data_IF_128630912509
#
_entry.id   IF_128630912509
#
_cell.length_a   1.000
_cell.length_b   1.000
_cell.length_c   1.000
_cell.angle_alpha   90.00
_cell.angle_beta   90.00
_cell.angle_gamma   90.00
#
_symmetry.space_group_name_H-M   'P 1'
#
loop_
_entity.id
_entity.type
_entity.pdbx_description
1 polymer ?
#
# COMPACT_ATOMS: atom_id res chain seq x y z
N UNK A 1 -22.21 9.12 -5.68
CA UNK A 1 -21.42 8.54 -6.95
C UNK A 1 -19.85 9.18 -7.37
N UNK A 2 -20.00 10.08 -7.34
CA UNK A 2 -18.49 11.02 -7.79
C UNK A 2 -17.55 10.85 -6.93
N UNK A 3 -18.35 11.26 -5.29
CA UNK A 3 -16.79 11.06 -4.23
C UNK A 3 -16.65 9.80 -4.04
N UNK A 4 -17.33 8.78 -4.35
CA UNK A 4 -16.85 7.31 -4.05
C UNK A 4 -15.78 6.71 -4.97
N UNK A 5 -15.97 7.06 -6.52
CA UNK A 5 -15.12 7.38 -7.74
C UNK A 5 -13.95 8.34 -7.40
N UNK A 6 -14.03 9.31 -7.12
CA UNK A 6 -13.00 9.70 -6.23
C UNK A 6 -11.99 9.63 -6.16
N UNK A 7 -12.64 8.93 -4.54
CA UNK A 7 -11.80 7.94 -3.25
C UNK A 7 -10.99 7.04 -3.73
N UNK A 8 -11.99 5.72 -4.61
CA UNK A 8 -11.39 4.81 -5.31
C UNK A 8 -10.80 4.63 -6.12
N UNK A 9 -10.41 6.09 -7.25
CA UNK A 9 -9.37 6.26 -7.99
C UNK A 9 -7.91 6.53 -7.41
N UNK A 10 -8.10 7.89 -6.03
CA UNK A 10 -6.74 7.97 -5.43
C UNK A 10 -6.25 6.74 -4.94
N UNK A 11 -7.14 5.90 -3.96
CA UNK A 11 -6.65 4.84 -3.27
C UNK A 11 -6.17 3.64 -4.15
N UNK A 12 -6.20 3.46 -5.48
CA UNK A 12 -5.94 2.47 -6.49
C UNK A 12 -4.68 2.90 -7.16
N UNK A 13 -4.26 4.00 -7.18
CA UNK A 13 -3.29 4.32 -7.68
C UNK A 13 -1.72 4.16 -6.71
N UNK A 14 -2.44 4.10 -5.60
CA UNK A 14 -1.31 4.01 -4.22
C UNK A 14 -0.97 2.67 -4.15
N UNK A 15 -2.31 1.71 -4.21
CA UNK A 15 -1.75 0.51 -4.55
C UNK A 15 -1.28 -0.07 -5.78
N UNK A 16 -1.39 0.83 -6.75
CA UNK A 16 -0.54 -0.32 -8.19
C UNK A 16 0.37 0.10 -8.50
N UNK A 17 0.78 1.75 -8.07
CA UNK A 17 1.91 2.21 -7.80
C UNK A 17 3.21 1.23 -6.77
N UNK A 18 2.31 1.27 -5.93
CA UNK A 18 3.80 0.39 -4.63
C UNK A 18 3.75 -0.42 -5.23
N UNK A 19 2.68 -1.60 -6.01
CA UNK A 19 2.98 -2.90 -6.18
C UNK A 19 3.77 -3.26 -7.46
N UNK A 20 3.96 -2.06 -8.70
CA UNK A 20 5.00 -1.74 -9.71
C UNK A 20 6.61 -1.86 -9.14
N UNK A 21 5.96 -0.88 -8.05
CA UNK A 21 7.42 -0.57 -7.44
C UNK A 21 8.45 -1.44 -6.82
N UNK A 22 7.62 -2.17 -5.61
CA UNK A 22 8.08 -3.13 -4.85
C UNK A 22 8.49 -4.61 -5.92
N UNK A 23 7.52 -4.74 -7.04
CA UNK A 23 8.05 -5.61 -7.65
C UNK A 23 9.37 -5.51 -8.63
N UNK A 24 9.17 -4.04 -9.13
CA UNK A 24 10.78 -4.28 -9.74
C UNK A 24 12.17 -4.15 -8.82
N UNK A 25 11.78 -3.53 -7.51
CA UNK A 25 12.58 -3.73 -6.66
C UNK A 25 12.98 -5.53 -6.25
N UNK A 26 11.90 -6.38 -6.20
CA UNK A 26 12.06 -7.61 -6.30
C UNK A 26 12.45 -8.39 -7.20
N UNK A 27 12.44 -8.09 -8.39
CA UNK A 27 13.16 -8.77 -9.87
C UNK A 27 14.17 -8.61 -9.62
N UNK A 28 14.69 -7.29 -8.98
CA UNK A 28 15.96 -6.69 -8.77
C UNK A 28 16.85 -6.99 -8.18
N UNK A 29 15.99 -8.49 -7.05
CA UNK A 29 16.59 -8.64 -5.96
C UNK A 29 17.55 -7.85 -4.93
N UNK A 30 16.67 -6.68 -4.40
CA UNK A 30 17.35 -5.34 -3.80
C UNK A 30 16.82 -5.99 -2.64
N UNK A 31 17.94 -6.30 -1.46
CA UNK A 31 18.06 -6.24 0.01
C UNK A 31 17.34 -5.00 0.68
N UNK A 32 16.32 -5.16 1.67
CA UNK A 32 15.83 -4.25 1.88
C UNK A 32 16.33 -4.17 3.40
N UNK A 33 16.87 -2.90 4.21
CA UNK A 33 17.66 -3.26 5.49
C UNK A 33 16.26 -3.84 6.16
N UNK A 34 16.48 -4.23 6.95
CA UNK A 34 15.99 -4.50 8.06
C UNK A 34 15.58 -3.80 9.12
N UNK A 35 13.71 -3.80 9.62
CA UNK A 35 13.28 -3.02 10.24
C UNK A 35 12.14 -3.57 10.81
N UNK A 36 12.18 -3.55 12.58
CA UNK A 36 11.65 -4.10 13.53
C UNK A 36 9.73 -4.24 13.02
N UNK A 37 9.58 -2.96 12.44
CA UNK A 37 8.16 -2.87 12.00
C UNK A 37 7.53 -2.86 10.75
N UNK A 38 8.27 -3.28 9.43
CA UNK A 38 8.53 -3.97 8.25
C UNK A 38 8.38 -5.37 9.13
N UNK A 39 8.85 -5.55 9.73
CA UNK A 39 8.89 -7.49 9.61
C UNK A 39 7.72 -7.94 10.46
N UNK A 40 7.16 -6.70 11.69
CA UNK A 40 5.93 -7.63 12.09
C UNK A 40 4.79 -7.46 11.27
N UNK A 41 4.94 -6.14 10.07
CA UNK A 41 3.86 -5.74 9.51
C UNK A 41 3.76 -7.03 8.17
N UNK A 42 4.76 -8.08 7.99
CA UNK A 42 5.60 -8.83 6.85
C UNK A 42 4.72 -10.30 7.83
N UNK A 43 5.01 -10.07 9.22
CA UNK A 43 4.33 -11.74 9.45
C UNK A 43 2.82 -11.76 9.82
N UNK A 44 2.42 -10.23 10.42
CA UNK A 44 1.20 -10.21 10.21
C UNK A 44 0.47 -9.92 8.52
N UNK A 45 1.05 -10.46 7.82
CA UNK A 45 1.00 -10.48 5.82
C UNK A 45 -0.31 -10.74 6.09
N UNK A 46 -1.37 -10.39 5.61
CA UNK A 46 -2.58 -10.73 4.85
C UNK A 46 -2.20 -11.22 3.13
N UNK A 47 -1.03 -10.33 3.04
CA UNK A 47 -0.71 -11.00 1.30
C UNK A 47 0.55 -10.96 1.35
N UNK A 48 1.14 -12.01 0.57
CA UNK A 48 2.53 -12.47 0.63
C UNK A 48 2.64 -13.03 -1.39
N UNK A 49 2.92 -11.70 -1.87
CA UNK A 49 3.49 -10.89 -3.34
C UNK A 49 4.24 -11.30 -3.15
N UNK A 50 5.79 -10.90 -2.54
CA UNK A 50 7.38 -10.86 -3.05
C UNK A 50 7.79 -11.46 -2.11
N UNK A 51 8.91 -11.64 -3.06
CA UNK A 51 9.93 -12.88 -2.42
C UNK A 51 11.01 -12.24 -0.84
N UNK A 52 10.86 -10.78 -0.99
CA UNK A 52 11.69 -10.34 0.30
C UNK A 52 10.30 -9.79 1.31
N UNK A 53 10.24 -10.86 2.38
CA UNK A 53 9.78 -10.36 3.65
C UNK A 53 9.10 -8.74 3.51
N UNK A 54 10.42 -8.03 3.91
CA UNK A 54 10.18 -6.91 4.03
C UNK A 54 9.25 -5.53 3.03
N UNK A 55 8.87 -6.47 1.60
CA UNK A 55 8.54 -5.76 0.46
C UNK A 55 6.87 -5.87 1.01
N UNK A 56 6.48 -7.30 1.32
CA UNK A 56 5.22 -7.86 1.54
C UNK A 56 5.16 -6.84 3.06
N UNK A 57 5.61 -6.40 3.98
CA UNK A 57 5.14 -5.82 4.81
C UNK A 57 4.91 -3.78 4.90
N UNK A 58 5.74 -3.76 3.69
CA UNK A 58 5.96 -2.59 3.05
C UNK A 58 4.38 -2.46 2.10
N UNK A 59 4.02 -3.37 1.35
CA UNK A 59 2.66 -3.76 0.89
C UNK A 59 1.80 -3.41 1.15
N UNK A 60 1.64 -4.31 2.57
CA UNK A 60 0.91 -4.19 3.54
C UNK A 60 0.16 -2.60 4.14
N UNK A 61 1.57 -1.79 4.49
CA UNK A 61 1.27 -0.28 4.72
C UNK A 61 0.59 0.34 3.94
N UNK A 62 0.97 0.18 2.33
CA UNK A 62 0.39 0.99 1.31
C UNK A 62 -1.26 0.72 1.36
N UNK A 63 -1.47 -0.72 1.20
CA UNK A 63 -2.81 -1.20 1.58
C UNK A 63 -3.89 -0.15 2.80
N UNK A 64 -2.81 -0.48 3.76
CA UNK A 64 -3.72 0.65 5.05
C UNK A 64 -4.06 1.97 4.59
N UNK A 65 -2.70 2.65 4.31
CA UNK A 65 -2.87 3.90 4.03
C UNK A 65 -3.62 4.37 2.88
N UNK A 66 -3.74 3.37 1.93
CA UNK A 66 -5.14 3.56 0.50
C UNK A 66 -5.98 3.59 1.40
N UNK A 67 -6.45 2.38 2.39
CA UNK A 67 -7.79 2.99 2.69
C UNK A 67 -8.16 4.14 3.99
N UNK A 68 -7.46 4.16 4.32
CA UNK A 68 -7.07 5.78 5.37
C UNK A 68 -7.66 6.68 4.69
N UNK A 69 -7.30 6.73 3.20
CA UNK A 69 -6.92 8.31 2.54
C UNK A 69 -8.45 7.53 1.64
N UNK A 70 -9.16 6.12 1.70
CA UNK A 70 -10.22 6.41 0.70
C UNK A 70 -11.46 6.69 2.04
N UNK A 71 -11.14 6.34 3.01
CA UNK A 71 -12.01 6.79 4.20
C UNK A 71 -12.27 8.29 4.25
N UNK A 72 -11.12 8.56 4.53
CA UNK A 72 -10.60 10.39 4.18
C UNK A 72 -11.76 11.03 3.46
N UNK A 73 -11.48 10.78 2.13
CA UNK A 73 -12.22 11.07 1.00
C UNK A 73 -13.76 10.99 0.70
N UNK A 74 -13.81 9.55 1.55
CA UNK A 74 -15.12 9.52 1.72
C UNK A 74 -16.21 10.28 2.82
N UNK A 75 -15.64 10.76 3.69
CA UNK A 75 -15.89 11.29 5.05
C UNK A 75 -15.57 13.15 4.92
N UNK A 76 -14.79 13.10 4.57
CA UNK A 76 -14.37 14.81 4.20
C UNK A 76 -15.41 15.65 3.48
N UNK A 77 -15.86 16.74 3.79
CA UNK A 77 -16.48 17.57 3.00
C UNK A 77 -16.42 18.23 1.89
N UNK A 78 -16.63 18.05 0.79
CA UNK A 78 -16.34 18.75 -0.31
C UNK A 78 -16.25 20.69 -0.24
N UNK A 79 -15.25 20.84 0.10
CA UNK A 79 -15.33 22.27 0.35
C UNK A 79 -15.21 22.96 -1.57
N UNK A 80 -16.84 23.23 -1.45
CA UNK A 80 -16.64 23.99 -2.84
C UNK A 80 -16.46 25.43 -2.93
#
# INVERSE_FOLDING_TARGET
MKRFLKASGNGFFIIIGSYILLFIMDFLNLEAKDTKVLRMLSDIGIVHLFKEPLFNGLFTLMIVISIGVFIQNLIGKDED
#
